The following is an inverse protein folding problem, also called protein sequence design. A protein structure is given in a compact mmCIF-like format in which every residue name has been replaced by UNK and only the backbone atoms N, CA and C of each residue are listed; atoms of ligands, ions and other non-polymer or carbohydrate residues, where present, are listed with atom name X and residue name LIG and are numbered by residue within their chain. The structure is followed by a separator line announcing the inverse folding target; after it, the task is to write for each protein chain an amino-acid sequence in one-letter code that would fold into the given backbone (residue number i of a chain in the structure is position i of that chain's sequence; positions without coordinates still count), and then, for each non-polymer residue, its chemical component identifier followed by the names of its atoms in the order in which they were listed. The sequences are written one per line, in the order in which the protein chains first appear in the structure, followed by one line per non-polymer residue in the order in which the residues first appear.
data_IF_355987424155
#
_entry.id   IF_355987424155
#
_cell.length_a   1.000
_cell.length_b   1.000
_cell.length_c   1.000
_cell.angle_alpha   90.00
_cell.angle_beta   90.00
_cell.angle_gamma   90.00
#
_symmetry.space_group_name_H-M   'P 1'
#
loop_
_entity.id
_entity.type
_entity.pdbx_description
1 polymer ?
#
# COMPACT_ATOMS: atom_id res chain seq x y z
N UNK A 1 49.32 -5.20 -9.26
CA UNK A 1 47.60 -5.26 -8.92
C UNK A 1 46.84 -4.49 -10.09
N UNK A 2 45.77 -5.24 -10.76
CA UNK A 2 45.55 -4.75 -11.85
C UNK A 2 44.27 -3.89 -11.37
N UNK A 3 44.11 -2.82 -12.14
CA UNK A 3 43.12 -1.89 -11.99
C UNK A 3 41.78 -2.82 -12.95
N UNK A 4 40.56 -2.78 -12.60
CA UNK A 4 39.34 -3.19 -13.36
C UNK A 4 38.51 -1.62 -13.21
N UNK A 5 38.41 -1.48 -14.37
CA UNK A 5 37.72 -0.09 -14.86
C UNK A 5 36.87 -0.78 -15.34
N UNK A 6 35.44 -0.43 -14.86
CA UNK A 6 34.40 -0.66 -14.99
C UNK A 6 33.27 -0.29 -15.77
N UNK A 7 32.92 -0.24 -17.21
CA UNK A 7 32.60 0.88 -18.49
C UNK A 7 31.08 0.53 -18.24
N UNK A 8 30.61 1.93 -18.13
CA UNK A 8 29.23 1.89 -18.34
C UNK A 8 28.76 1.88 -19.13
N UNK A 9 27.66 0.92 -20.12
CA UNK A 9 26.89 0.72 -21.10
C UNK A 9 25.41 1.23 -21.22
N UNK A 10 25.30 2.61 -21.75
CA UNK A 10 24.13 3.25 -22.11
C UNK A 10 23.67 2.72 -22.96
N UNK A 11 22.22 1.55 -23.12
CA UNK A 11 21.84 1.59 -24.22
C UNK A 11 20.59 2.61 -24.55
N UNK A 12 20.20 3.34 -25.17
CA UNK A 12 19.71 4.57 -25.70
C UNK A 12 19.12 3.67 -26.68
N UNK A 13 17.85 3.11 -26.71
CA UNK A 13 16.85 2.63 -27.61
C UNK A 13 15.92 4.12 -28.09
N UNK A 14 15.94 4.33 -29.40
CA UNK A 14 14.81 5.26 -30.11
C UNK A 14 13.58 4.09 -30.40
N UNK A 15 12.20 4.58 -29.51
CA UNK A 15 11.58 4.15 -29.86
C UNK A 15 10.75 5.06 -31.57
N UNK A 16 10.48 4.08 -32.01
CA UNK A 16 9.91 4.20 -33.52
C UNK A 16 8.61 4.91 -33.53
N UNK A 17 8.22 6.09 -33.82
CA UNK A 17 7.08 6.61 -34.09
C UNK A 17 6.03 5.93 -34.89
N UNK A 18 5.15 5.19 -34.52
CA UNK A 18 3.98 4.43 -35.05
C UNK A 18 2.76 5.28 -35.25
N UNK A 19 2.49 5.88 -36.19
CA UNK A 19 1.37 6.71 -36.09
C UNK A 19 0.18 5.69 -36.96
N UNK A 20 -0.51 5.26 -35.84
CA UNK A 20 -1.95 4.15 -35.49
C UNK A 20 -3.15 5.38 -34.92
N UNK A 21 -3.93 5.97 -35.46
CA UNK A 21 -5.15 6.57 -35.11
C UNK A 21 -6.04 5.27 -34.37
N UNK A 22 -6.15 5.86 -32.90
CA UNK A 22 -7.31 5.40 -31.90
C UNK A 22 -7.46 5.93 -31.05
N UNK A 23 -8.66 6.55 -30.16
CA UNK A 23 -9.49 6.94 -29.72
C UNK A 23 -8.71 8.05 -28.79
N UNK A 24 -8.16 9.07 -28.63
CA UNK A 24 -7.53 9.83 -27.44
C UNK A 24 -8.47 10.14 -26.26
N UNK A 25 -9.10 9.21 -25.83
CA UNK A 25 -9.31 9.76 -24.12
C UNK A 25 -7.67 9.86 -23.62
N UNK A 26 -6.96 10.91 -23.81
CA UNK A 26 -5.85 11.65 -23.43
C UNK A 26 -6.11 11.74 -21.71
N UNK A 27 -6.39 10.81 -20.81
CA UNK A 27 -6.23 11.06 -19.44
C UNK A 27 -4.52 11.75 -18.98
N UNK A 28 -5.46 12.95 -18.85
CA UNK A 28 -4.34 13.93 -18.56
C UNK A 28 -3.39 13.32 -17.36
N UNK A 29 -2.47 13.48 -17.97
CA UNK A 29 -1.16 12.53 -16.49
C UNK A 29 -1.27 13.95 -15.43
N UNK A 30 -1.42 12.94 -14.36
CA UNK A 30 -1.44 14.05 -13.38
C UNK A 30 -0.30 14.70 -12.97
N UNK A 31 -0.18 16.06 -12.63
CA UNK A 31 0.84 16.50 -12.65
C UNK A 31 1.57 16.04 -11.35
N UNK A 32 2.62 16.11 -11.29
CA UNK A 32 3.41 15.05 -9.77
C UNK A 32 4.21 16.00 -9.19
N UNK A 33 4.37 16.21 -7.88
CA UNK A 33 5.79 17.29 -7.33
C UNK A 33 6.94 16.26 -6.51
N UNK A 34 7.75 16.86 -6.33
CA UNK A 34 8.54 15.98 -5.55
C UNK A 34 8.91 16.25 -3.62
N UNK A 35 8.93 15.07 -3.20
CA UNK A 35 8.74 15.82 -1.83
C UNK A 35 10.23 15.03 -1.30
N UNK A 36 10.83 15.47 -0.85
CA UNK A 36 12.72 15.03 -0.69
C UNK A 36 13.28 15.53 0.83
N UNK A 37 14.05 14.79 1.05
CA UNK A 37 14.52 14.89 2.77
C UNK A 37 15.44 14.37 2.88
N UNK A 38 16.12 13.94 4.63
CA UNK A 38 16.56 13.22 4.85
C UNK A 38 16.11 12.66 5.93
N UNK A 39 16.90 11.03 6.27
CA UNK A 39 16.08 10.39 7.44
C UNK A 39 17.36 9.17 7.54
N UNK A 40 17.04 8.16 8.94
CA UNK A 40 17.97 7.28 9.23
C UNK A 40 17.86 6.02 9.07
N UNK A 41 17.32 6.13 7.74
CA UNK A 41 17.41 4.70 6.76
C UNK A 41 16.20 3.84 7.03
N UNK A 42 15.44 4.26 5.74
CA UNK A 42 13.63 3.78 6.30
C UNK A 42 13.05 3.67 5.25
N UNK A 43 12.24 2.98 5.46
CA UNK A 43 11.10 3.02 3.83
C UNK A 43 9.71 3.94 4.20
N UNK A 44 9.59 4.96 2.92
CA UNK A 44 8.93 6.06 3.03
C UNK A 44 7.45 5.95 2.59
N UNK A 45 6.43 6.01 2.94
CA UNK A 45 5.17 5.87 2.26
C UNK A 45 4.32 7.32 1.62
N UNK A 46 3.74 7.43 0.92
CA UNK A 46 2.34 8.13 1.04
C UNK A 46 1.41 7.74 0.24
N UNK A 47 0.50 8.31 1.09
CA UNK A 47 -1.36 7.68 0.61
C UNK A 47 -1.59 9.12 0.32
N UNK A 48 -2.43 8.86 -1.23
CA UNK A 48 -2.97 9.97 -1.20
C UNK A 48 -4.84 9.89 -1.67
N UNK A 49 -5.38 10.88 -1.72
CA UNK A 49 -6.80 11.08 -1.51
C UNK A 49 -7.63 10.56 -3.07
N UNK A 50 -6.67 10.47 -4.21
CA UNK A 50 -7.26 9.64 -5.31
C UNK A 50 -6.72 8.57 -5.55
N UNK A 51 -6.67 7.58 -4.13
CA UNK A 51 -6.13 6.07 -4.46
C UNK A 51 -4.98 6.21 -4.59
N UNK A 52 -3.75 7.34 -4.59
CA UNK A 52 -2.65 7.09 -5.09
C UNK A 52 -1.42 6.25 -3.79
N UNK A 53 -0.76 5.76 -4.11
CA UNK A 53 0.23 5.29 -3.08
C UNK A 53 1.56 4.96 -3.59
N UNK A 54 2.46 5.28 -2.77
CA UNK A 54 3.92 5.18 -3.71
C UNK A 54 4.77 4.86 -2.19
N UNK A 55 5.47 4.09 -2.54
CA UNK A 55 6.87 3.88 -1.59
C UNK A 55 8.12 4.29 -2.17
N UNK A 56 8.95 4.52 -1.04
CA UNK A 56 10.58 4.51 -2.04
C UNK A 56 11.40 4.24 -0.08
N UNK A 57 12.33 3.42 -0.78
CA UNK A 57 13.54 3.54 0.43
C UNK A 57 14.52 4.68 0.52
N UNK A 58 14.92 5.11 1.72
CA UNK A 58 15.81 6.20 1.25
C UNK A 58 17.46 5.62 1.22
N UNK A 59 18.23 6.70 0.32
CA UNK A 59 19.68 5.64 -0.04
C UNK A 59 20.88 6.03 0.89
N UNK A 60 21.21 4.64 1.46
CA UNK A 60 22.34 4.53 2.41
C UNK A 60 23.24 5.28 1.75
N UNK A 61 24.19 6.32 2.00
CA UNK A 61 25.34 7.33 1.90
C UNK A 61 26.51 7.02 2.30
N UNK A 62 26.22 6.18 3.55
CA UNK A 62 27.43 5.79 4.91
C UNK A 62 27.33 7.33 5.71
N UNK A 63 26.52 7.99 5.93
CA UNK A 63 25.64 8.77 7.07
C UNK A 63 24.70 8.36 8.20
N UNK A 64 24.47 9.42 8.47
CA UNK A 64 23.45 8.83 9.62
C UNK A 64 21.86 9.93 8.71
N UNK A 65 21.86 10.56 7.36
CA UNK A 65 20.95 11.11 7.10
C UNK A 65 21.26 10.64 5.71
N UNK A 66 20.16 9.67 5.38
CA UNK A 66 20.04 9.11 4.55
C UNK A 66 19.39 9.70 3.67
N UNK A 67 19.45 9.91 2.10
CA UNK A 67 18.22 11.46 1.22
C UNK A 67 17.20 9.90 0.76
N UNK A 68 16.15 11.06 0.38
CA UNK A 68 14.79 10.24 0.21
C UNK A 68 14.45 11.48 -1.03
N UNK A 69 13.71 10.55 -1.99
CA UNK A 69 12.65 11.35 -3.30
C UNK A 69 11.70 10.76 -3.21
N UNK A 70 10.26 11.24 -3.20
CA UNK A 70 9.39 10.58 -3.30
C UNK A 70 8.22 11.69 -4.01
N UNK A 71 7.59 10.70 -5.64
CA UNK A 71 6.83 11.72 -6.02
C UNK A 71 5.48 11.32 -5.62
N UNK A 72 4.61 12.79 -5.61
CA UNK A 72 3.15 12.45 -5.04
C UNK A 72 2.02 13.20 -6.18
N UNK A 73 0.83 13.31 -6.33
CA UNK A 73 0.17 14.14 -7.02
C UNK A 73 -0.11 15.69 -6.54
N UNK A 74 0.55 16.60 -7.32
CA UNK A 74 0.17 17.71 -7.12
C UNK A 74 -1.60 18.21 -6.49
N UNK A 75 -1.86 19.12 -5.34
CA UNK A 75 -2.93 19.44 -5.27
C UNK A 75 -3.68 18.29 -4.27
N UNK A 76 -3.78 17.15 -4.28
CA UNK A 76 -4.11 15.92 -3.45
C UNK A 76 -3.72 15.67 -2.07
N UNK A 77 -4.66 15.36 -1.21
CA UNK A 77 -4.06 15.24 0.29
C UNK A 77 -3.17 14.47 0.05
N UNK A 78 -2.46 14.16 0.99
CA UNK A 78 -1.95 12.76 0.94
C UNK A 78 -1.04 13.02 2.52
N UNK A 79 -1.23 11.67 3.14
CA UNK A 79 -0.49 11.47 4.43
C UNK A 79 0.61 10.28 3.71
N UNK A 80 1.75 10.96 5.03
CA UNK A 80 3.24 10.03 5.20
C UNK A 80 3.28 9.39 5.96
N UNK A 81 3.49 8.02 6.11
CA UNK A 81 4.15 7.56 7.09
C UNK A 81 5.61 6.91 6.72
N UNK A 82 6.78 6.82 7.56
CA UNK A 82 7.83 6.65 7.75
C UNK A 82 7.86 5.27 8.61
N UNK A 83 9.07 4.21 8.13
CA UNK A 83 9.22 3.06 8.83
C UNK A 83 10.55 2.68 9.30
N UNK A 84 11.40 3.04 10.47
CA UNK A 84 12.18 2.68 10.91
C UNK A 84 12.79 1.18 11.07
N UNK A 85 13.54 0.60 10.31
CA UNK A 85 14.11 -1.03 10.80
C UNK A 85 13.09 -1.85 10.24
N UNK A 86 12.36 -1.74 9.16
CA UNK A 86 10.89 -2.13 8.54
C UNK A 86 11.23 -4.09 8.51
N UNK A 87 12.30 -4.22 8.02
CA UNK A 87 12.68 -5.55 8.15
C UNK A 87 13.03 -5.80 9.69
N UNK A 88 12.75 -5.84 10.53
CA UNK A 88 12.69 -6.14 12.03
C UNK A 88 11.48 -5.99 12.79
N UNK A 89 10.88 -7.11 12.94
CA UNK A 89 9.26 -6.97 13.94
C UNK A 89 9.81 -6.91 15.20
N UNK A 90 10.77 -6.35 16.06
CA UNK A 90 11.04 -6.49 16.98
C UNK A 90 11.57 -4.84 17.25
N UNK A 91 12.11 -4.15 16.71
CA UNK A 91 12.82 -2.82 16.42
C UNK A 91 11.84 -2.11 15.27
N UNK A 92 11.05 -2.54 14.60
CA UNK A 92 9.99 -1.67 13.85
C UNK A 92 10.16 -0.31 14.43
N UNK A 93 9.48 0.54 13.93
CA UNK A 93 9.31 2.17 14.29
C UNK A 93 8.23 2.47 12.89
N UNK A 94 6.95 2.44 13.53
CA UNK A 94 6.41 2.69 12.03
C UNK A 94 5.21 4.65 12.94
N UNK A 95 5.94 5.74 12.20
CA UNK A 95 6.01 6.91 12.38
C UNK A 95 4.86 7.84 11.81
N UNK A 96 3.71 7.71 11.90
CA UNK A 96 3.07 9.17 11.36
C UNK A 96 3.29 10.45 11.27
N UNK A 97 3.43 10.91 9.90
CA UNK A 97 4.30 12.05 9.89
C UNK A 97 3.04 13.14 9.77
N UNK A 98 3.12 14.07 10.35
CA UNK A 98 2.10 15.16 10.80
C UNK A 98 2.73 16.48 9.96
N UNK A 99 2.12 17.51 10.02
CA UNK A 99 3.05 18.98 9.31
C UNK A 99 2.60 20.24 9.78
N UNK A 100 3.01 20.87 9.91
CA UNK A 100 3.25 22.39 10.27
C UNK A 100 3.32 23.54 9.62
N UNK A 101 2.42 24.24 8.95
CA UNK A 101 2.45 25.28 7.91
C UNK A 101 1.54 26.58 8.57
N UNK A 102 2.32 27.85 8.72
CA UNK A 102 1.44 28.77 9.26
C UNK A 102 1.17 28.78 10.54
N UNK A 103 -0.14 28.94 11.20
CA UNK A 103 -0.99 28.41 12.18
C UNK A 103 -1.86 26.70 11.60
N UNK A 104 -1.79 26.39 10.59
CA UNK A 104 -2.37 25.04 10.04
C UNK A 104 -1.07 23.82 10.64
N UNK A 105 -2.20 22.95 11.08
CA UNK A 105 -1.37 21.63 12.27
C UNK A 105 -2.37 20.77 11.53
N UNK A 106 -1.43 19.65 10.89
CA UNK A 106 -2.38 18.24 10.81
C UNK A 106 -2.22 17.36 10.31
N UNK A 107 -2.66 16.26 9.94
CA UNK A 107 -1.95 14.90 9.34
C UNK A 107 -1.25 14.91 8.14
N UNK A 108 -2.18 15.53 6.78
CA UNK A 108 -2.54 15.54 5.80
C UNK A 108 -1.53 16.72 5.04
N UNK A 109 -1.04 16.52 3.89
CA UNK A 109 -0.14 17.53 3.20
C UNK A 109 -0.94 17.78 1.59
N UNK A 110 -1.37 18.65 1.20
CA UNK A 110 -0.83 19.38 -0.41
C UNK A 110 0.11 19.60 -0.61
N UNK A 111 0.79 19.53 -1.94
CA UNK A 111 1.84 20.19 -2.22
C UNK A 111 1.61 20.77 -3.88
N UNK A 112 1.86 22.07 -4.36
CA UNK A 112 1.94 22.24 -5.47
C UNK A 112 3.47 23.29 -6.28
N UNK A 113 4.32 22.08 -6.00
CA UNK A 113 5.45 22.60 -6.50
C UNK A 113 6.39 21.57 -5.41
N UNK A 114 8.28 20.93 -5.96
CA UNK A 114 8.58 20.72 -4.95
C UNK A 114 8.88 20.99 -3.64
N UNK A 115 9.24 20.18 -2.70
CA UNK A 115 9.46 20.21 -1.48
C UNK A 115 10.51 19.88 -1.13
N UNK A 116 11.47 20.84 0.18
CA UNK A 116 12.28 19.68 1.00
C UNK A 116 11.87 19.60 2.29
N UNK A 117 11.99 18.39 3.40
CA UNK A 117 11.43 18.45 4.21
C UNK A 117 12.66 18.63 5.39
N UNK A 118 13.70 19.07 4.86
CA UNK A 118 14.92 19.12 5.67
C UNK A 118 15.24 17.73 6.23
N UNK A 119 15.78 17.32 7.37
CA UNK A 119 16.38 16.24 7.99
C UNK A 119 15.07 15.85 9.41
N UNK A 120 14.47 14.70 9.07
CA UNK A 120 13.56 14.28 10.13
C UNK A 120 13.87 13.21 10.61
N UNK A 121 14.23 13.58 12.32
CA UNK A 121 14.96 12.81 13.26
C UNK A 121 14.13 11.54 13.91
N UNK A 122 13.68 10.18 12.68
CA UNK A 122 12.66 9.19 12.96
C UNK A 122 13.47 8.58 14.39
N UNK A 123 12.93 7.84 14.81
CA UNK A 123 13.62 6.98 16.47
C UNK A 123 14.04 5.30 15.47
N UNK A 124 15.59 4.93 16.05
CA UNK A 124 15.97 4.31 15.33
C UNK A 124 16.26 2.68 16.81
N UNK A 125 15.28 2.99 17.49
CA UNK A 125 14.71 2.09 19.08
C UNK A 125 13.55 2.22 19.57
N UNK A 126 12.91 0.98 19.52
CA UNK A 126 11.97 1.23 19.91
C UNK A 126 11.51 1.86 20.98
N UNK A 127 12.34 1.42 21.79
CA UNK A 127 12.45 2.06 23.07
C UNK A 127 12.16 3.24 23.53
N UNK A 128 12.67 4.04 22.34
CA UNK A 128 12.77 5.41 22.55
C UNK A 128 11.30 6.47 22.13
N UNK A 129 10.45 5.51 21.74
CA UNK A 129 8.70 5.53 21.20
C UNK A 129 7.79 5.53 22.07
N UNK A 130 6.96 6.28 21.77
CA UNK A 130 5.35 5.75 22.79
C UNK A 130 4.68 5.30 21.67
N UNK A 131 4.11 3.32 22.51
CA UNK A 131 3.27 3.07 21.68
C UNK A 131 2.81 1.98 22.65
N UNK A 132 1.06 2.50 23.09
CA UNK A 132 1.22 1.89 24.02
C UNK A 132 -0.08 0.84 24.00
N UNK A 133 -0.28 0.50 22.86
CA UNK A 133 -1.09 -0.63 22.58
C UNK A 133 -0.23 -1.98 21.56
N UNK A 134 1.42 -1.20 21.51
CA UNK A 134 2.55 -2.03 21.08
C UNK A 134 2.26 -2.96 19.52
N UNK A 135 1.25 -2.27 18.73
CA UNK A 135 1.77 -2.66 17.47
C UNK A 135 2.50 -1.84 16.22
N UNK A 136 3.41 -1.57 17.15
CA UNK A 136 5.12 -1.07 16.53
C UNK A 136 4.47 0.18 15.75
N UNK A 137 3.11 1.22 16.05
CA UNK A 137 2.79 2.50 15.45
C UNK A 137 3.01 3.23 16.83
N UNK A 138 3.70 4.69 16.15
CA UNK A 138 4.13 5.43 17.05
C UNK A 138 2.67 6.45 17.45
N UNK A 139 2.04 6.42 18.89
CA UNK A 139 0.74 6.94 19.28
C UNK A 139 0.75 8.60 18.81
N UNK A 140 2.06 8.92 18.65
CA UNK A 140 2.19 10.36 18.30
C UNK A 140 2.94 10.79 16.90
N UNK A 141 2.27 11.16 16.13
CA UNK A 141 3.10 11.72 15.07
C UNK A 141 3.74 12.85 15.13
N UNK A 142 5.09 12.55 14.43
CA UNK A 142 6.37 13.39 14.35
C UNK A 142 6.00 15.10 12.93
N UNK A 143 5.49 15.45 14.01
CA UNK A 143 5.29 17.20 13.23
C UNK A 143 6.32 17.97 12.60
N UNK A 144 6.46 17.89 10.95
CA UNK A 144 7.45 18.40 10.32
C UNK A 144 7.14 20.19 10.03
N UNK A 145 8.37 20.75 10.37
CA UNK A 145 7.78 22.48 10.39
C UNK A 145 7.74 22.78 8.65
N UNK A 146 7.09 23.43 8.23
CA UNK A 146 7.41 23.82 6.67
C UNK A 146 7.09 25.05 6.29
N UNK A 147 7.31 25.84 7.10
CA UNK A 147 6.87 27.06 7.13
C UNK A 147 7.82 28.32 6.14
N UNK A 148 8.93 27.65 5.86
CA UNK A 148 9.99 27.85 5.18
C UNK A 148 9.40 27.49 3.62
N UNK A 149 8.33 26.67 3.37
CA UNK A 149 8.34 26.79 1.66
C UNK A 149 6.73 27.17 1.52
N UNK A 150 6.50 27.32 0.25
CA UNK A 150 5.28 27.39 -0.55
C UNK A 150 4.64 26.81 -1.26
N UNK A 151 3.11 27.47 -1.84
CA UNK A 151 2.03 26.57 -2.11
C UNK A 151 2.18 25.20 -1.21
N UNK A 152 1.98 25.01 0.09
CA UNK A 152 1.54 24.29 1.17
C UNK A 152 0.39 24.21 1.90
N UNK A 153 -0.93 23.10 1.23
CA UNK A 153 -1.88 23.30 2.16
C UNK A 153 -1.65 22.05 3.23
N UNK A 154 -1.91 22.34 4.55
CA UNK A 154 -1.92 21.62 5.75
C UNK A 154 -3.43 21.04 6.37
N UNK A 155 -3.87 19.97 6.45
CA UNK A 155 -5.45 19.81 6.92
C UNK A 155 -5.48 18.36 7.36
N UNK A 156 -6.37 17.95 7.97
CA UNK A 156 -6.98 16.68 8.37
C UNK A 156 -7.84 15.81 7.74
N UNK A 157 -7.79 15.64 6.62
CA UNK A 157 -8.30 14.92 5.28
C UNK A 157 -8.12 13.53 5.94
N UNK A 158 -9.44 12.81 6.04
CA UNK A 158 -8.86 11.20 6.35
C UNK A 158 -8.70 10.65 4.75
N UNK A 159 -7.42 9.92 4.40
CA UNK A 159 -6.94 9.30 3.48
C UNK A 159 -6.78 8.23 3.50
N UNK A 160 -7.32 6.91 3.35
CA UNK A 160 -6.62 5.57 3.45
C UNK A 160 -7.15 5.40 5.01
N UNK A 161 -8.69 6.18 5.44
CA UNK A 161 -8.65 6.21 7.00
C UNK A 161 -10.11 6.36 7.24
N UNK A 162 -10.94 4.51 7.15
CA UNK A 162 -11.99 4.03 7.11
C UNK A 162 -12.86 4.62 8.20
N UNK A 163 -12.03 4.01 9.26
CA UNK A 163 -12.82 3.98 10.35
C UNK A 163 -12.67 5.91 11.59
N UNK A 164 -11.74 6.44 10.31
CA UNK A 164 -11.26 7.76 11.24
C UNK A 164 -10.73 7.98 12.65
N UNK A 165 -9.84 6.83 12.77
CA UNK A 165 -9.07 6.69 14.14
C UNK A 165 -7.67 7.96 14.06
N UNK A 166 -7.56 7.94 12.84
CA UNK A 166 -6.48 9.32 12.49
C UNK A 166 -4.99 8.18 11.56
N UNK A 167 -5.52 6.76 11.70
CA UNK A 167 -3.71 5.82 11.42
C UNK A 167 -4.68 6.15 9.36
N UNK A 168 -3.79 4.94 8.85
CA UNK A 168 -3.92 4.77 7.62
C UNK A 168 -4.62 3.24 7.98
N UNK A 169 -5.54 2.35 7.51
CA UNK A 169 -5.90 1.64 7.21
C UNK A 169 -5.45 0.28 7.48
N UNK A 170 -4.27 0.25 6.33
CA UNK A 170 -3.24 -1.19 6.59
C UNK A 170 -1.81 -0.63 7.98
N UNK A 171 -2.20 0.15 8.77
CA UNK A 171 -1.57 0.25 9.90
C UNK A 171 -2.61 0.35 11.11
N UNK A 172 -3.34 -0.33 10.86
CA UNK A 172 -4.57 -0.47 11.79
C UNK A 172 -4.26 -2.13 12.20
N UNK A 173 -4.31 -2.65 13.49
CA UNK A 173 -4.46 -3.90 14.35
C UNK A 173 -5.77 -4.56 14.14
N UNK A 174 -6.26 -4.63 13.53
CA UNK A 174 -7.27 -5.02 13.51
C UNK A 174 -8.17 -6.34 14.39
N UNK A 175 -7.39 -7.24 14.07
CA UNK A 175 -7.37 -8.84 15.13
C UNK A 175 -6.67 -8.67 16.17
N UNK A 176 -6.02 -7.74 16.81
CA UNK A 176 -5.95 -7.28 18.19
C UNK A 176 -4.65 -7.92 18.62
N UNK A 177 -3.65 -8.66 17.24
CA UNK A 177 -2.76 -9.55 17.77
C UNK A 177 -1.50 -8.97 18.47
N UNK A 178 -1.11 -7.79 17.53
CA UNK A 178 -0.41 -6.63 18.59
C UNK A 178 0.93 -6.13 17.08
N UNK A 179 0.12 -7.11 15.71
CA UNK A 179 0.81 -6.69 14.60
C UNK A 179 -0.06 -5.81 13.55
N UNK A 180 0.45 -5.04 13.08
CA UNK A 180 -0.50 -4.18 12.12
C UNK A 180 -0.95 -4.89 11.02
N UNK A 181 -1.88 -4.57 10.52
CA UNK A 181 -2.27 -5.43 8.35
C UNK A 181 -1.51 -5.90 7.99
N UNK A 182 -0.81 -4.34 7.11
CA UNK A 182 0.25 -4.24 6.61
C UNK A 182 1.34 -5.39 7.05
N UNK A 183 2.06 -5.36 8.07
CA UNK A 183 3.10 -6.42 8.54
C UNK A 183 2.58 -7.91 8.76
N UNK A 184 0.72 -8.14 8.77
CA UNK A 184 0.91 -9.94 8.64
C UNK A 184 1.48 -10.57 7.47
N UNK A 185 0.83 -11.87 7.08
CA UNK A 185 1.26 -12.59 6.38
C UNK A 185 0.11 -13.72 5.94
N UNK A 186 -0.85 -12.62 5.51
CA UNK A 186 -2.14 -13.32 6.01
C UNK A 186 -2.74 -14.54 4.99
N UNK A 187 -1.84 -14.51 4.00
CA UNK A 187 -1.86 -15.95 2.87
C UNK A 187 -0.82 -16.92 3.27
N UNK A 188 -0.09 -16.81 4.61
CA UNK A 188 0.99 -17.99 4.95
C UNK A 188 2.23 -18.16 4.21
N UNK A 189 2.56 -17.46 2.96
CA UNK A 189 3.69 -17.84 2.08
C UNK A 189 4.94 -17.35 2.77
N UNK A 190 4.92 -16.47 3.36
CA UNK A 190 6.38 -16.33 4.59
C UNK A 190 6.66 -14.58 4.14
N UNK A 191 6.30 -14.22 3.49
CA UNK A 191 6.37 -12.43 2.92
C UNK A 191 5.67 -12.29 4.09
N UNK A 192 5.32 -10.57 3.90
CA UNK A 192 4.17 -9.70 4.66
C UNK A 192 4.00 -9.14 3.99
N UNK A 193 1.90 -8.83 4.46
CA UNK A 193 1.69 -7.96 2.89
C UNK A 193 2.14 -6.69 2.60
N UNK A 194 3.34 -6.09 3.31
CA UNK A 194 3.52 -4.97 2.75
C UNK A 194 4.74 -4.79 2.03
N UNK A 195 5.01 -6.34 1.40
CA UNK A 195 5.93 -6.51 0.64
C UNK A 195 5.44 -8.09 -0.34
N UNK A 196 4.43 -8.11 -0.05
CA UNK A 196 3.48 -8.70 -0.99
C UNK A 196 3.43 -7.92 -2.47
N UNK A 197 3.17 -8.90 -3.56
CA UNK A 197 3.26 -7.92 -4.73
C UNK A 197 3.18 -9.64 -5.94
N UNK A 198 2.03 -10.49 -5.45
CA UNK A 198 2.13 -11.21 -6.27
C UNK A 198 1.68 -11.41 -7.73
N UNK A 199 1.33 -10.33 -8.00
CA UNK A 199 0.85 -9.69 -9.99
C UNK A 199 1.92 -9.24 -10.19
N UNK A 200 2.96 -8.66 -9.50
CA UNK A 200 4.14 -8.30 -10.20
C UNK A 200 4.31 -6.81 -10.89
N UNK A 201 3.31 -5.82 -10.35
CA UNK A 201 3.00 -4.92 -10.72
C UNK A 201 4.01 -3.57 -10.06
N UNK A 202 4.56 -3.93 -9.28
CA UNK A 202 5.32 -2.74 -7.94
C UNK A 202 4.39 -2.19 -7.00
N UNK A 203 3.33 -2.54 -6.94
CA UNK A 203 2.26 -2.09 -6.10
C UNK A 203 1.64 -3.05 -4.84
N UNK A 204 2.21 -2.87 -3.50
CA UNK A 204 1.93 -3.89 -3.01
C UNK A 204 0.07 -4.77 -2.70
N UNK A 205 -0.08 -5.70 -2.82
CA UNK A 205 -0.98 -6.61 -2.83
C UNK A 205 -2.38 -5.70 -1.82
N UNK A 206 -1.44 -5.74 -0.74
CA UNK A 206 -2.10 -4.96 0.67
C UNK A 206 -3.07 -3.50 0.37
N UNK A 207 -2.83 -3.24 0.26
CA UNK A 207 -3.02 -1.81 -1.04
C UNK A 207 -3.38 -1.94 -2.33
N UNK A 208 -3.95 -2.95 -2.55
CA UNK A 208 -4.85 -2.94 -3.91
C UNK A 208 -5.85 -2.73 -3.54
N UNK A 209 -6.94 -2.43 -4.93
CA UNK A 209 -8.38 -2.27 -4.66
C UNK A 209 -9.10 -2.69 -6.06
N UNK A 210 -9.02 -4.33 -6.10
CA UNK A 210 -9.19 -4.76 -7.73
C UNK A 210 -10.51 -4.23 -8.66
N UNK A 211 -11.34 -3.75 -7.29
CA UNK A 211 -13.09 -3.31 -7.98
C UNK A 211 -13.10 -1.97 -8.35
N UNK A 212 -12.33 -1.19 -7.45
CA UNK A 212 -12.08 0.11 -7.62
C UNK A 212 -13.66 1.33 -6.72
N UNK A 213 -14.40 0.36 -5.74
CA UNK A 213 -14.92 0.95 -4.83
C UNK A 213 -14.65 2.09 -4.25
N UNK A 214 -13.27 1.87 -3.87
CA UNK A 214 -12.51 3.09 -2.95
C UNK A 214 -12.35 2.24 -1.35
N UNK A 215 -12.74 1.13 -1.65
CA UNK A 215 -12.00 0.02 -0.10
C UNK A 215 -10.58 -0.79 -0.79
N UNK A 216 -9.69 -0.95 0.08
CA UNK A 216 -8.29 -1.86 0.10
C UNK A 216 -8.79 -3.29 0.34
N UNK A 217 -8.70 -4.16 -0.47
CA UNK A 217 -8.66 -5.48 -0.82
C UNK A 217 -8.94 -6.06 0.84
N UNK A 218 -7.88 -5.62 1.67
CA UNK A 218 -7.42 -6.46 3.14
C UNK A 218 -8.91 -5.74 3.81
N UNK A 219 -9.81 -4.63 3.59
CA UNK A 219 -10.72 -4.49 4.21
C UNK A 219 -11.99 -4.67 3.32
N UNK A 220 -12.11 -5.01 1.91
CA UNK A 220 -13.10 -5.04 1.22
C UNK A 220 -13.84 -6.42 1.83
N UNK A 221 -14.90 -6.30 1.83
CA UNK A 221 -16.62 -7.39 2.26
C UNK A 221 -17.26 -7.75 1.18
N UNK A 222 -16.91 -7.89 0.21
CA UNK A 222 -17.74 -7.72 -1.27
C UNK A 222 -18.93 -8.23 -1.00
N UNK A 223 -19.12 -9.52 -0.86
CA UNK A 223 -19.74 -10.54 -0.31
C UNK A 223 -21.01 -10.16 1.17
N UNK A 224 -20.50 -9.36 2.07
CA UNK A 224 -20.92 -9.19 3.41
C UNK A 224 -21.11 -10.30 4.53
N UNK A 225 -20.15 -11.02 3.68
CA UNK A 225 -20.16 -12.14 5.12
C UNK A 225 -19.41 -11.95 6.26
N UNK A 226 -18.48 -10.67 6.32
CA UNK A 226 -18.07 -10.35 7.41
C UNK A 226 -16.22 -10.91 7.24
N UNK A 227 -15.91 -11.17 6.59
CA UNK A 227 -14.01 -11.65 6.49
C UNK A 227 -13.66 -10.48 5.61
N UNK A 228 -12.57 -10.17 4.86
CA UNK A 228 -11.77 -9.72 3.67
C UNK A 228 -11.96 -10.54 3.16
N UNK A 229 -11.79 -9.98 1.64
CA UNK A 229 -11.72 -10.51 0.68
C UNK A 229 -10.55 -11.47 0.32
N UNK A 230 -9.04 -10.56 0.84
CA UNK A 230 -7.99 -10.95 0.33
C UNK A 230 -7.87 -12.31 1.60
N UNK A 231 -8.42 -12.65 2.78
CA UNK A 231 -8.22 -13.57 3.71
C UNK A 231 -9.45 -14.81 3.43
N UNK A 232 -10.22 -14.89 2.32
CA UNK A 232 -11.09 -15.67 1.95
C UNK A 232 -10.01 -17.38 1.56
N UNK A 233 -10.42 -18.43 2.10
CA UNK A 233 -9.79 -19.73 1.56
C UNK A 233 -11.03 -20.62 1.47
N UNK A 234 -11.97 -20.56 0.46
CA UNK A 234 -13.28 -21.22 -0.35
C UNK A 234 -12.81 -22.87 0.28
N UNK A 235 -11.51 -23.10 0.27
CA UNK A 235 -11.84 -24.89 0.22
C UNK A 235 -11.25 -25.14 1.42
N UNK A 236 -10.70 -24.73 2.61
CA UNK A 236 -9.98 -24.65 3.86
C UNK A 236 -8.68 -24.92 3.59
N UNK A 237 -7.88 -24.90 2.41
CA UNK A 237 -6.39 -26.18 2.45
C UNK A 237 -5.12 -25.09 2.88
N UNK A 238 -5.62 -23.97 3.28
CA UNK A 238 -4.98 -22.90 3.97
C UNK A 238 -3.88 -21.90 3.30
N UNK A 239 -4.41 -21.70 1.64
CA UNK A 239 -4.01 -20.41 0.58
C UNK A 239 -5.41 -20.02 0.35
N UNK A 240 -4.70 -18.48 0.64
CA UNK A 240 -6.18 -17.11 0.33
C UNK A 240 -6.45 -17.64 -1.44
N UNK A 241 -7.83 -17.12 -1.58
CA UNK A 241 -8.33 -17.64 -2.75
C UNK A 241 -7.81 -16.98 -4.39
N UNK A 242 -7.24 -15.44 -4.02
CA UNK A 242 -6.38 -14.50 -4.89
C UNK A 242 -5.04 -15.41 -5.15
N UNK A 243 -4.53 -16.27 -4.30
CA UNK A 243 -3.08 -16.44 -4.59
C UNK A 243 -3.11 -18.16 -4.91
N UNK A 244 -4.38 -18.62 -4.65
CA UNK A 244 -4.86 -20.37 -4.85
C UNK A 244 -5.02 -19.94 -6.15
N UNK A 245 -4.26 -21.62 -6.93
CA UNK A 245 -4.90 -22.25 -8.37
C UNK A 245 -5.63 -22.84 -8.59
N UNK A 246 -6.43 -22.84 -7.42
CA UNK A 246 -7.79 -24.40 -7.65
C UNK A 246 -8.30 -23.86 -6.67
N UNK A 247 -8.94 -22.65 -6.35
CA UNK A 247 -9.69 -21.86 -5.19
C UNK A 247 -11.00 -22.75 -4.61
N UNK A 248 -11.52 -23.83 -5.42
CA UNK A 248 -12.46 -24.70 -4.83
C UNK A 248 -12.22 -26.01 -4.64
N UNK A 249 -10.86 -26.57 -4.84
CA UNK A 249 -10.49 -27.70 -4.58
C UNK A 249 -11.22 -28.64 -5.84
N UNK A 250 -11.71 -28.79 -6.59
CA UNK A 250 -12.59 -29.38 -7.99
C UNK A 250 -11.58 -30.36 -8.54
N UNK A 251 -10.01 -29.94 -8.64
CA UNK A 251 -9.00 -30.10 -9.46
C UNK A 251 -8.82 -29.77 -10.61
N UNK A 252 -9.84 -28.53 -11.56
CA UNK A 252 -9.73 -27.82 -11.91
C UNK A 252 -8.57 -26.58 -11.62
N UNK A 253 -7.80 -25.72 -12.67
CA UNK A 253 -6.94 -24.29 -12.04
C UNK A 253 -8.06 -23.59 -12.31
N UNK A 254 -8.06 -22.10 -11.24
CA UNK A 254 -8.88 -20.73 -11.53
C UNK A 254 -8.88 -20.89 -13.19
N UNK A 255 -7.45 -20.29 -13.50
CA UNK A 255 -7.55 -19.80 -15.00
C UNK A 255 -7.60 -21.13 -16.14
N UNK A 256 -7.70 -22.28 -15.93
CA UNK A 256 -8.39 -23.24 -16.86
C UNK A 256 -10.04 -23.38 -16.29
N UNK A 257 -10.56 -22.69 -15.12
CA UNK A 257 -11.87 -22.76 -15.13
C UNK A 257 -12.82 -21.33 -15.76
N UNK A 258 -13.03 -22.25 -17.07
CA UNK A 258 -14.23 -21.68 -17.54
C UNK A 258 -15.39 -21.06 -16.50
N UNK A 259 -15.37 -20.18 -16.03
CA UNK A 259 -16.86 -19.71 -15.06
C UNK A 259 -17.49 -19.97 -15.78
N UNK A 260 -18.60 -20.59 -16.56
CA UNK A 260 -19.73 -20.38 -17.40
C UNK A 260 -20.57 -19.97 -16.06
N UNK A 261 -21.01 -18.80 -16.18
CA UNK A 261 -21.82 -17.94 -15.49
C UNK A 261 -23.10 -17.98 -15.66
N UNK A 262 -23.74 -19.25 -15.60
CA UNK A 262 -24.94 -19.74 -15.57
C UNK A 262 -25.64 -20.14 -14.08
N UNK A 263 -25.64 -19.12 -13.15
CA UNK A 263 -26.81 -19.82 -12.26
C UNK A 263 -27.73 -19.49 -12.98
N UNK A 264 -28.67 -21.04 -13.53
CA UNK A 264 -30.21 -20.86 -13.39
C UNK A 264 -30.29 -21.78 -12.24
N UNK A 265 -30.93 -21.25 -11.36
CA UNK A 265 -31.80 -21.78 -10.19
C UNK A 265 -32.94 -22.24 -10.79
N UNK A 266 -33.11 -23.48 -11.28
CA UNK A 266 -34.10 -24.07 -10.81
C UNK A 266 -34.25 -25.57 -10.30
N UNK A 267 -34.33 -25.34 -8.88
CA UNK A 267 -34.96 -26.49 -8.17
C UNK A 267 -36.65 -26.83 -8.35
N UNK A 268 -36.19 -28.12 -8.92
CA UNK A 268 -37.68 -28.79 -9.09
C UNK A 268 -37.83 -30.45 -8.69
N UNK A 269 -37.69 -30.05 -7.60
CA UNK A 269 -38.25 -31.39 -6.55
C UNK A 269 -39.92 -31.65 -7.10
N UNK A 270 -39.22 -32.62 -8.47
CA UNK A 270 -40.81 -33.29 -8.60
C UNK A 270 -40.54 -34.58 -7.92
N UNK A 271 -40.01 -35.24 -6.48
CA UNK A 271 -41.13 -36.53 -6.16
C UNK A 271 -42.29 -37.52 -6.70
N UNK A 272 -41.93 -38.33 -8.14
CA UNK A 272 -43.50 -38.96 -7.80
C UNK A 272 -42.68 -40.10 -8.00
N UNK A 273 -42.47 -41.53 -6.82
CA UNK A 273 -42.16 -42.73 -6.96
C UNK A 273 -43.42 -43.37 -7.81
N UNK A 274 -43.22 -44.18 -8.63
CA UNK A 274 -44.02 -45.30 -8.53
C UNK A 274 -43.13 -47.01 -8.48
N UNK A 275 -43.62 -47.58 -7.60
CA UNK A 275 -43.44 -49.17 -7.33
C UNK A 275 -44.06 -50.18 -8.71
N UNK A 276 -43.80 -51.17 -8.63
CA UNK A 276 -43.83 -52.48 -9.51
C UNK A 276 -44.51 -52.55 -10.61
N UNK A 277 -44.31 -53.20 -11.80
CA UNK A 277 -44.20 -54.89 -11.65
C UNK A 277 -42.89 -55.63 -12.80
#
# INVERSE_FOLDING_TARGET
MKKNSILLSLIAIPFLVGCGGGSSDATAALATSKISGTVPGTLIEAFCEDGTYVQVTSTQNGTSQHPFEIEIPQNTNCKLVMTTNENNDTTRVITPIGFIHGTATGSTITINGDINLSHIPLALNYADVNDTNGDHVVDQALYVDLNNSTNIGVNDTPVFDTDRNGYIDAYDDDDDDGRVNAYEDDDNDGEYNIHDDDDNDDHPDYMEDDDKDGYINHRDDDDDNGYADYTEDDDDDGLANHIDDDDDNDGIKDDDDDYDDNDDDDDDRTSSGTLNS
#
